data_IF_276649105412
#
_entry.id   IF_276649105412
#
_cell.length_a   1.000
_cell.length_b   1.000
_cell.length_c   1.000
_cell.angle_alpha   90.00
_cell.angle_beta   90.00
_cell.angle_gamma   90.00
#
_symmetry.space_group_name_H-M   'P 1'
#
loop_
_entity.id
_entity.type
_entity.pdbx_description
1 polymer ?
#
# COMPACT_ATOMS: atom_id res chain seq x y z
N UNK A 1 -22.77 -17.64 -4.75
CA UNK A 1 -22.19 -16.37 -3.99
C UNK A 1 -21.07 -16.11 -4.62
N UNK A 2 -20.60 -17.16 -5.92
CA UNK A 2 -19.18 -17.21 -6.09
C UNK A 2 -18.64 -16.25 -6.99
N UNK A 3 -19.78 -15.30 -7.67
CA UNK A 3 -19.19 -14.46 -8.74
C UNK A 3 -18.78 -13.48 -7.98
N UNK A 4 -19.81 -12.96 -6.97
CA UNK A 4 -19.48 -11.81 -6.20
C UNK A 4 -18.46 -11.62 -5.32
N UNK A 5 -18.41 -12.95 -4.87
CA UNK A 5 -16.78 -13.37 -3.71
C UNK A 5 -15.67 -12.86 -4.57
N UNK A 6 -16.02 -13.58 -5.51
CA UNK A 6 -14.36 -13.53 -6.43
C UNK A 6 -14.29 -12.09 -7.26
N UNK A 7 -15.62 -11.29 -7.57
CA UNK A 7 -15.21 -9.86 -7.73
C UNK A 7 -14.59 -8.83 -6.53
N UNK A 8 -15.22 -9.11 -5.76
CA UNK A 8 -15.35 -8.35 -4.33
C UNK A 8 -13.74 -8.40 -4.28
N UNK A 9 -13.12 -9.58 -3.88
CA UNK A 9 -11.95 -9.73 -4.02
C UNK A 9 -11.00 -9.18 -5.06
N UNK A 10 -10.69 -9.00 -6.08
CA UNK A 10 -10.62 -9.13 -7.06
C UNK A 10 -10.62 -7.17 -7.03
N UNK A 11 -11.48 -7.14 -6.60
CA UNK A 11 -11.68 -5.44 -6.37
C UNK A 11 -10.69 -5.09 -5.00
N UNK A 12 -10.98 -5.64 -3.99
CA UNK A 12 -9.79 -5.26 -3.00
C UNK A 12 -8.14 -5.09 -3.21
N UNK A 13 -7.56 -6.17 -3.86
CA UNK A 13 -6.43 -6.77 -4.33
C UNK A 13 -6.12 -5.59 -5.30
N UNK A 14 -7.11 -5.38 -6.56
CA UNK A 14 -6.46 -4.13 -7.11
C UNK A 14 -6.75 -2.50 -6.16
N UNK A 15 -7.26 -2.53 -5.16
CA UNK A 15 -7.37 -1.23 -4.07
C UNK A 15 -6.12 -0.97 -3.51
N UNK A 16 -5.37 -2.56 -3.10
CA UNK A 16 -4.56 -2.82 -2.12
C UNK A 16 -3.20 -2.70 -3.30
N UNK A 17 -3.45 -2.98 -4.28
CA UNK A 17 -2.10 -2.80 -5.27
C UNK A 17 -1.88 -0.77 -5.28
N UNK A 18 -3.25 0.09 -5.80
CA UNK A 18 -2.79 0.80 -5.93
C UNK A 18 -2.40 1.86 -5.26
N UNK A 19 -2.49 1.34 -3.84
CA UNK A 19 -2.24 1.78 -2.57
C UNK A 19 -0.36 1.92 -2.78
N UNK A 20 0.00 0.59 -2.32
CA UNK A 20 1.27 -0.03 -2.48
C UNK A 20 2.29 0.91 -3.30
N UNK A 21 1.96 1.17 -4.55
CA UNK A 21 1.88 1.69 -5.84
C UNK A 21 2.79 3.29 -5.96
N UNK A 22 1.33 3.83 -5.19
CA UNK A 22 1.19 5.22 -5.17
C UNK A 22 1.86 5.98 -3.91
N UNK A 23 1.84 4.90 -2.76
CA UNK A 23 3.05 5.17 -1.98
C UNK A 23 4.44 5.07 -2.07
N UNK A 24 5.01 4.24 -3.07
CA UNK A 24 6.52 3.77 -3.12
C UNK A 24 6.74 4.63 -4.23
N UNK A 25 5.40 5.24 -4.98
CA UNK A 25 5.85 6.73 -6.03
C UNK A 25 6.23 7.54 -5.24
N UNK A 26 5.18 8.18 -4.25
CA UNK A 26 5.37 9.11 -3.46
C UNK A 26 6.89 9.19 -2.15
N UNK A 27 7.49 8.03 -2.00
CA UNK A 27 8.69 7.41 -1.50
C UNK A 27 9.62 8.60 -2.45
N UNK A 28 9.68 8.15 -3.75
CA UNK A 28 10.79 8.33 -4.69
C UNK A 28 10.65 9.59 -5.42
N UNK A 29 9.46 10.70 -4.80
CA UNK A 29 9.00 11.52 -5.30
C UNK A 29 9.33 13.03 -4.11
N UNK A 30 9.35 12.87 -3.08
CA UNK A 30 9.35 13.61 -2.07
C UNK A 30 10.92 13.49 -2.00
N UNK A 31 11.10 15.02 -1.33
CA UNK A 31 12.40 15.27 -1.28
C UNK A 31 12.50 15.20 0.47
N UNK A 32 14.10 14.01 1.10
CA UNK A 32 14.08 14.04 1.85
C UNK A 32 13.97 14.79 3.09
N UNK A 33 14.11 16.30 3.51
CA UNK A 33 13.70 16.99 4.08
C UNK A 33 12.33 17.29 4.33
N UNK A 34 11.27 16.72 3.55
CA UNK A 34 9.95 16.46 3.49
C UNK A 34 9.33 15.01 4.16
N UNK A 35 9.61 14.21 4.48
CA UNK A 35 9.53 13.10 4.74
C UNK A 35 9.03 12.85 5.98
N UNK A 36 7.60 12.87 6.40
CA UNK A 36 6.36 12.50 7.14
C UNK A 36 7.56 11.02 8.02
N UNK A 37 8.25 10.91 9.30
CA UNK A 37 8.39 9.97 9.84
C UNK A 37 7.24 8.88 10.13
N UNK A 38 6.69 9.01 10.67
CA UNK A 38 5.62 8.77 10.85
C UNK A 38 5.08 7.66 9.84
N UNK A 39 4.71 8.35 8.15
CA UNK A 39 4.18 7.53 7.10
C UNK A 39 5.21 6.69 6.87
N UNK A 40 6.79 6.59 7.24
CA UNK A 40 8.06 5.85 7.30
C UNK A 40 7.29 4.47 8.20
N UNK A 41 7.24 4.75 8.86
CA UNK A 41 6.89 3.55 10.40
C UNK A 41 6.03 2.99 9.87
N UNK A 42 4.88 3.48 9.61
CA UNK A 42 3.55 2.83 9.01
C UNK A 42 3.92 2.04 7.92
N UNK A 43 4.94 2.46 6.94
CA UNK A 43 5.02 1.85 5.49
C UNK A 43 5.99 0.82 5.79
N UNK A 44 6.96 0.57 6.75
CA UNK A 44 7.77 -0.41 7.55
C UNK A 44 7.13 -1.91 7.80
N UNK A 45 5.56 -1.09 8.55
CA UNK A 45 5.40 -1.97 9.81
C UNK A 45 3.88 -2.55 8.35
N UNK A 46 3.49 -1.87 7.22
CA UNK A 46 3.01 -2.56 6.20
C UNK A 46 3.76 -3.63 5.32
N UNK A 47 5.20 -3.25 5.60
CA UNK A 47 6.27 -3.92 4.44
C UNK A 47 6.30 -5.51 4.87
N UNK A 48 6.48 -5.27 6.56
CA UNK A 48 6.66 -6.49 8.07
C UNK A 48 5.56 -7.55 7.74
N UNK A 49 4.63 -6.94 7.96
CA UNK A 49 2.60 -7.65 7.72
C UNK A 49 2.60 -8.13 6.56
N UNK A 50 3.70 -7.67 5.29
CA UNK A 50 3.46 -8.73 4.10
C UNK A 50 4.44 -9.79 4.19
N UNK A 51 5.44 -9.64 4.72
CA UNK A 51 6.40 -10.77 4.70
C UNK A 51 6.24 -11.87 6.03
N UNK A 52 5.30 -11.57 6.99
CA UNK A 52 4.91 -13.00 8.21
C UNK A 52 3.16 -13.01 7.50
#
# INVERSE_FOLDING_TARGET
MDFVNRLASTVLYSIIAIVVITSVMSFFLVEPSDYNRYLYFFLLLLLLQLLL
#
